data_IF_645306733110
#
_entry.id   IF_645306733110
#
_cell.length_a   1.000
_cell.length_b   1.000
_cell.length_c   1.000
_cell.angle_alpha   90.00
_cell.angle_beta   90.00
_cell.angle_gamma   90.00
#
_symmetry.space_group_name_H-M   'P 1'
#
loop_
_entity.id
_entity.type
_entity.pdbx_description
1 polymer ?
#
# COMPACT_ATOMS: atom_id res chain seq x y z
N UNK A 1 15.82 9.68 12.15
CA UNK A 1 14.63 9.31 11.89
C UNK A 1 14.09 7.46 11.33
N UNK A 2 13.27 6.79 11.91
CA UNK A 2 13.34 5.52 11.49
C UNK A 2 12.01 5.61 10.53
N UNK A 3 12.30 4.92 9.92
CA UNK A 3 11.16 4.58 8.43
C UNK A 3 11.04 3.08 7.89
N UNK A 4 9.77 2.81 8.50
CA UNK A 4 9.09 1.02 8.40
C UNK A 4 8.81 0.74 6.67
N UNK A 5 9.37 0.13 5.89
CA UNK A 5 9.01 0.13 4.78
C UNK A 5 8.35 -1.09 4.61
N UNK A 6 6.70 -1.18 4.07
CA UNK A 6 6.00 -2.13 4.33
C UNK A 6 5.64 -2.67 2.49
N UNK A 7 5.99 -4.21 2.31
CA UNK A 7 5.95 -4.78 1.27
C UNK A 7 5.03 -6.17 1.23
N UNK A 8 4.94 -6.87 0.21
CA UNK A 8 4.03 -7.83 0.43
C UNK A 8 5.18 -9.03 0.84
N UNK A 9 5.81 -8.91 -0.62
CA UNK A 9 7.04 -9.84 -0.34
C UNK A 9 8.65 -9.80 -0.70
N UNK A 10 9.64 -10.49 -0.11
CA UNK A 10 10.60 -10.29 0.78
C UNK A 10 11.53 -9.79 -0.61
N UNK A 11 11.51 -10.19 -2.12
CA UNK A 11 11.79 -9.26 -3.47
C UNK A 11 11.39 -7.78 -3.29
N UNK A 12 10.58 -7.63 -3.08
CA UNK A 12 10.29 -5.79 -2.99
C UNK A 12 10.82 -5.50 -1.76
N UNK A 13 10.93 -6.11 -0.82
CA UNK A 13 11.47 -5.68 0.44
C UNK A 13 12.41 -5.15 0.39
N UNK A 14 13.24 -6.46 -0.01
CA UNK A 14 14.62 -6.11 -0.64
C UNK A 14 14.91 -4.92 -1.81
N UNK A 15 13.93 -4.86 -2.87
CA UNK A 15 14.20 -3.86 -3.64
C UNK A 15 14.39 -2.63 -3.39
N UNK A 16 13.24 -2.21 -1.89
CA UNK A 16 13.10 -0.90 -1.96
C UNK A 16 14.01 -0.46 -1.26
N UNK A 17 14.85 -1.25 -0.23
CA UNK A 17 16.04 -0.43 0.28
C UNK A 17 17.38 -0.89 -0.30
N UNK A 18 17.46 -1.97 -1.50
CA UNK A 18 19.13 -1.94 -2.57
C UNK A 18 19.90 -1.02 -2.93
N UNK A 19 19.47 0.17 -3.07
CA UNK A 19 19.59 1.49 -3.38
C UNK A 19 20.45 2.78 -1.83
N UNK A 20 19.92 2.15 -0.67
CA UNK A 20 19.91 2.88 0.30
C UNK A 20 21.41 2.75 0.70
N UNK A 21 21.34 1.41 1.25
CA UNK A 21 23.09 1.17 1.57
C UNK A 21 23.17 -0.23 1.84
N UNK A 22 24.19 -0.88 2.61
CA UNK A 22 24.37 -2.35 2.91
C UNK A 22 23.08 -2.81 3.69
N UNK A 23 22.82 -3.89 3.30
CA UNK A 23 21.67 -4.73 4.38
C UNK A 23 21.65 -5.39 5.08
N UNK A 24 21.44 -5.72 6.04
CA UNK A 24 21.48 -6.69 7.29
C UNK A 24 19.91 -7.20 7.57
N UNK A 25 20.12 -8.63 7.23
CA UNK A 25 18.75 -9.33 7.39
C UNK A 25 18.38 -9.43 9.07
N UNK A 26 16.91 -9.33 9.52
CA UNK A 26 16.40 -9.27 10.80
C UNK A 26 15.07 -10.11 10.56
N UNK A 27 14.86 -10.00 12.02
CA UNK A 27 13.11 -10.46 12.29
C UNK A 27 12.43 -9.68 12.91
N UNK A 28 11.20 -9.51 13.06
CA UNK A 28 10.63 -8.57 13.67
C UNK A 28 9.46 -9.19 14.26
N UNK A 29 9.47 -9.51 15.20
CA UNK A 29 8.37 -10.81 16.17
C UNK A 29 8.21 -11.77 15.46
N UNK A 30 7.34 -12.42 14.79
CA UNK A 30 7.50 -13.36 14.04
C UNK A 30 7.12 -13.63 12.48
N UNK A 31 7.70 -11.95 12.10
CA UNK A 31 8.33 -11.91 10.52
C UNK A 31 9.58 -12.07 10.46
N UNK A 32 10.40 -13.15 9.64
CA UNK A 32 11.51 -13.44 8.94
C UNK A 32 12.47 -12.69 8.31
N UNK A 33 11.08 -12.55 7.10
CA UNK A 33 11.54 -11.61 5.97
C UNK A 33 11.31 -9.99 6.20
N UNK A 34 12.69 -9.50 6.85
CA UNK A 34 13.02 -8.03 7.26
C UNK A 34 14.34 -8.25 6.74
N UNK A 35 14.91 -6.96 6.76
CA UNK A 35 15.61 -5.63 5.86
C UNK A 35 16.35 -4.57 6.56
N UNK A 36 17.13 -4.48 7.65
CA UNK A 36 17.50 -3.13 7.71
C UNK A 36 18.32 -2.40 6.91
N UNK A 37 18.22 -1.62 7.02
CA UNK A 37 19.60 -0.40 5.84
C UNK A 37 19.84 0.83 6.69
N UNK A 38 21.00 1.30 6.72
CA UNK A 38 20.95 3.07 6.72
C UNK A 38 21.47 3.45 5.52
N UNK A 39 20.75 5.15 5.52
CA UNK A 39 21.34 5.57 4.53
C UNK A 39 22.21 6.11 3.93
N UNK A 40 22.98 5.86 3.01
CA UNK A 40 24.27 6.20 2.65
C UNK A 40 24.65 8.23 2.75
N UNK A 41 22.91 8.43 2.65
CA UNK A 41 23.13 10.21 2.17
C UNK A 41 22.46 11.13 3.50
N UNK A 42 21.93 10.30 4.60
CA UNK A 42 21.19 11.06 5.12
C UNK A 42 21.27 10.26 6.85
N UNK A 43 20.84 10.44 7.91
CA UNK A 43 21.33 9.85 9.27
C UNK A 43 19.31 9.67 9.33
N UNK A 44 19.08 8.26 8.81
CA UNK A 44 17.64 7.96 8.27
C UNK A 44 17.75 5.99 8.42
N UNK A 45 17.54 5.55 9.15
CA UNK A 45 17.43 4.24 9.35
C UNK A 45 16.02 3.38 8.71
N UNK A 46 16.24 2.44 7.82
CA UNK A 46 15.25 1.57 7.03
C UNK A 46 15.38 0.37 7.49
N UNK A 47 13.97 -0.10 7.60
CA UNK A 47 13.32 -1.34 8.13
C UNK A 47 12.35 -1.58 7.24
N UNK A 48 13.00 -2.58 6.31
CA UNK A 48 12.11 -3.26 5.29
C UNK A 48 11.37 -4.55 5.62
N UNK A 49 9.81 -4.59 5.33
CA UNK A 49 9.02 -5.64 6.12
C UNK A 49 8.50 -6.58 5.08
N UNK A 50 8.59 -7.94 4.52
CA UNK A 50 7.43 -8.04 4.11
C UNK A 50 6.79 -9.00 4.31
N UNK A 51 5.12 -8.39 4.64
CA UNK A 51 4.22 -8.78 5.67
C UNK A 51 3.68 -9.54 4.93
N UNK A 52 3.27 -10.30 4.04
CA UNK A 52 2.61 -11.41 3.49
C UNK A 52 1.63 -10.31 2.72
N UNK A 53 0.84 -11.19 1.72
CA UNK A 53 0.52 -10.83 0.73
C UNK A 53 -1.27 -10.52 1.37
N UNK A 54 -2.02 -9.29 0.98
CA UNK A 54 -3.34 -9.31 0.95
C UNK A 54 -3.31 -8.13 2.64
N UNK A 55 -4.44 -7.75 2.60
CA UNK A 55 -4.43 -6.91 3.99
C UNK A 55 -4.48 -7.51 5.42
N UNK A 56 -5.06 -8.40 5.27
CA UNK A 56 -4.78 -8.95 6.69
C UNK A 56 -3.35 -9.20 6.80
N UNK A 57 -2.48 -9.64 6.53
CA UNK A 57 -1.28 -10.32 6.68
C UNK A 57 -0.56 -8.12 6.55
N UNK A 58 -0.87 -8.04 5.60
CA UNK A 58 -0.27 -6.39 6.19
C UNK A 58 -0.64 -5.49 7.49
N UNK A 59 -1.90 -5.26 7.81
CA UNK A 59 -2.50 -5.24 9.13
C UNK A 59 -1.65 -6.02 10.15
N UNK A 60 -1.70 -7.06 10.43
CA UNK A 60 -0.94 -7.92 11.43
C UNK A 60 0.15 -7.35 11.50
N UNK A 61 1.20 -7.29 10.76
CA UNK A 61 2.64 -7.32 10.54
C UNK A 61 2.57 -5.65 10.62
N UNK A 62 2.34 -5.11 10.31
CA UNK A 62 2.26 -3.13 10.33
C UNK A 62 2.11 -2.89 11.96
N UNK A 63 0.62 -3.24 12.47
CA UNK A 63 0.68 -3.54 13.57
C UNK A 63 1.33 -3.43 14.58
N UNK A 64 1.50 -5.12 14.34
CA UNK A 64 3.54 -5.49 15.24
C UNK A 64 4.41 -4.94 15.05
N UNK A 65 4.95 -4.29 13.99
CA UNK A 65 6.01 -3.59 14.00
C UNK A 65 5.98 -2.49 14.64
N UNK A 66 5.14 -1.67 14.42
CA UNK A 66 5.02 -0.51 15.01
C UNK A 66 4.53 -0.69 16.91
N UNK A 67 3.99 -2.02 17.66
CA UNK A 67 3.66 -2.43 19.12
C UNK A 67 5.33 -1.94 19.31
N UNK A 68 6.02 -3.22 18.61
CA UNK A 68 7.57 -3.48 19.03
C UNK A 68 8.79 -2.61 18.48
N UNK A 69 8.22 -1.38 18.26
CA UNK A 69 9.39 -0.33 17.76
C UNK A 69 8.66 0.74 17.89
N UNK A 70 8.73 2.03 18.65
CA UNK A 70 7.59 3.08 18.89
C UNK A 70 7.96 4.07 18.40
N UNK A 71 9.73 3.78 18.06
CA UNK A 71 10.18 5.25 17.36
C UNK A 71 10.63 5.34 16.07
N UNK A 72 9.43 4.56 15.70
CA UNK A 72 8.96 4.47 13.66
C UNK A 72 8.54 5.46 13.83
N UNK A 73 9.11 6.69 12.87
CA UNK A 73 8.68 7.77 12.55
C UNK A 73 7.75 7.91 11.35
N UNK A 74 7.97 6.99 10.31
CA UNK A 74 7.03 6.84 8.68
C UNK A 74 7.17 5.49 8.61
N UNK A 75 5.99 5.09 8.27
CA UNK A 75 5.55 4.03 7.40
C UNK A 75 5.26 3.99 5.73
N UNK A 76 5.88 4.02 5.05
CA UNK A 76 5.90 3.52 3.70
C UNK A 76 5.39 1.72 3.16
N UNK A 77 4.25 1.92 2.61
CA UNK A 77 3.64 0.79 2.09
C UNK A 77 4.07 1.22 0.49
N UNK A 78 4.80 -0.19 -0.07
CA UNK A 78 5.57 -0.03 -1.30
C UNK A 78 5.80 -1.59 -1.92
N UNK A 79 5.38 -1.47 -3.22
CA UNK A 79 4.96 -3.12 -4.18
C UNK A 79 4.94 -3.04 -5.71
N UNK A 80 4.59 -3.59 -6.35
CA UNK A 80 3.85 -3.43 -7.42
C UNK A 80 2.43 -3.02 -7.03
N UNK A 81 2.23 -2.71 -8.28
CA UNK A 81 0.07 -2.86 -8.43
C UNK A 81 -0.29 -2.75 -9.88
N UNK A 82 -1.31 -3.56 -10.11
CA UNK A 82 -2.19 -3.27 -11.22
C UNK A 82 -2.38 -1.45 -11.81
N UNK A 83 -2.26 -1.06 -12.46
CA UNK A 83 -2.34 0.20 -13.47
C UNK A 83 -3.75 0.32 -13.81
N UNK A 84 -4.83 0.85 -14.03
CA UNK A 84 -5.72 1.79 -14.99
C UNK A 84 -5.11 1.98 -15.74
N UNK A 85 -5.94 1.57 -16.76
CA UNK A 85 -5.65 2.36 -18.32
C UNK A 85 -6.82 3.06 -18.84
N UNK A 86 -6.10 4.07 -19.36
CA UNK A 86 -4.55 4.23 -19.98
C UNK A 86 -3.95 4.76 -18.98
N UNK A 87 -4.52 5.54 -18.08
CA UNK A 87 -3.81 6.35 -16.97
C UNK A 87 -2.24 6.56 -16.47
N UNK A 88 -2.75 4.71 -16.13
CA UNK A 88 -1.15 3.91 -15.59
C UNK A 88 -1.30 2.88 -16.65
N UNK A 89 0.29 2.91 -16.51
CA UNK A 89 0.85 1.55 -18.01
C UNK A 89 1.83 1.09 -16.95
N UNK A 90 2.50 -0.35 -17.14
CA UNK A 90 3.88 -0.98 -17.19
C UNK A 90 4.75 0.28 -16.95
N UNK A 91 5.33 -0.35 -15.50
CA UNK A 91 7.07 0.90 -15.53
C UNK A 91 6.69 2.20 -14.86
N UNK A 92 4.97 3.02 -15.00
CA UNK A 92 5.02 4.40 -14.08
C UNK A 92 5.25 3.64 -12.55
N UNK A 93 5.01 5.06 -11.93
CA UNK A 93 4.92 4.74 -10.21
C UNK A 93 4.16 5.84 -9.87
N UNK A 94 2.74 5.31 -9.07
CA UNK A 94 2.17 5.76 -8.49
C UNK A 94 2.11 6.06 -6.91
N UNK A 95 1.79 7.45 -6.70
CA UNK A 95 1.81 7.40 -5.13
C UNK A 95 0.27 7.77 -4.51
N UNK A 96 -0.29 7.32 -3.88
CA UNK A 96 -1.42 7.27 -2.98
C UNK A 96 -1.48 8.75 -2.13
N UNK A 97 -2.77 9.68 -3.03
CA UNK A 97 -3.25 10.25 -1.82
C UNK A 97 -4.02 9.94 -1.37
N UNK A 98 -5.19 9.05 -1.86
CA UNK A 98 -6.04 8.34 -1.09
C UNK A 98 -5.76 6.79 -1.17
N UNK A 99 -6.31 5.81 -0.42
CA UNK A 99 -6.24 4.67 -0.22
C UNK A 99 -8.12 3.76 0.07
N UNK A 100 -8.06 3.13 -0.79
CA UNK A 100 -9.84 2.69 -0.32
C UNK A 100 -9.58 1.30 -0.04
N UNK A 101 -10.49 0.53 0.68
CA UNK A 101 -11.09 -0.79 0.58
C UNK A 101 -11.97 -1.06 -0.49
N UNK A 102 -11.58 -1.24 -1.40
CA UNK A 102 -13.14 -1.59 -2.94
C UNK A 102 -13.30 -3.10 -2.94
N UNK A 103 -12.92 -3.73 -1.86
CA UNK A 103 -13.89 -5.20 -1.38
C UNK A 103 -14.34 -5.22 0.31
N UNK A 104 -13.88 -4.30 1.01
CA UNK A 104 -15.25 -4.22 1.74
C UNK A 104 -15.73 -3.46 2.28
N UNK A 105 -17.09 -4.24 2.32
CA UNK A 105 -18.70 -3.69 2.23
C UNK A 105 -19.46 -4.66 3.06
N UNK A 106 -20.60 -4.68 2.11
CA UNK A 106 -21.64 -5.63 2.09
C UNK A 106 -22.44 -5.75 0.05
N UNK A 107 -22.65 -7.06 0.11
CA UNK A 107 -23.41 -7.10 -0.83
C UNK A 107 -24.93 -7.27 -0.55
N UNK A 108 -25.96 -6.93 -1.55
CA UNK A 108 -27.56 -6.34 -1.66
C UNK A 108 -27.74 -7.57 -2.33
N UNK A 109 -28.98 -8.08 -2.28
CA UNK A 109 -29.62 -9.28 -3.53
C UNK A 109 -30.49 -8.43 -4.64
N UNK A 110 -30.14 -8.95 -5.59
CA UNK A 110 -30.38 -8.60 -6.93
C UNK A 110 -29.23 -7.17 -7.67
N UNK A 111 -28.14 -6.54 -6.72
CA UNK A 111 -27.38 -6.13 -7.49
C UNK A 111 -25.38 -6.88 -7.72
N UNK A 112 -25.68 -8.19 -8.17
CA UNK A 112 -24.16 -9.05 -8.62
C UNK A 112 -23.52 -7.69 -8.53
N UNK A 113 -22.03 -8.14 -8.27
CA UNK A 113 -20.56 -7.07 -8.33
C UNK A 113 -20.82 -5.58 -8.33
N UNK A 114 -22.34 -5.49 -7.28
CA UNK A 114 -22.16 -3.58 -6.50
C UNK A 114 -21.71 -4.20 -5.05
N UNK A 115 -20.60 -3.37 -4.55
CA UNK A 115 -20.43 -3.33 -3.15
C UNK A 115 -20.94 -2.13 -2.24
N UNK A 116 -21.58 -2.51 -1.60
CA UNK A 116 -22.34 -1.27 -0.58
C UNK A 116 -20.83 -0.95 0.84
N UNK A 117 -19.96 0.17 0.50
CA UNK A 117 -18.86 0.80 0.87
C UNK A 117 -19.11 0.84 2.23
N UNK A 118 -18.21 0.75 3.09
CA UNK A 118 -18.57 1.39 4.89
C UNK A 118 -18.91 2.28 4.94
N UNK A 119 -18.92 3.59 3.83
CA UNK A 119 -19.41 4.70 4.28
C UNK A 119 -20.74 4.93 3.80
N UNK A 120 -21.43 4.04 3.14
CA UNK A 120 -22.81 4.26 2.60
C UNK A 120 -23.59 3.61 3.45
N UNK A 121 -22.81 2.88 4.52
CA UNK A 121 -23.47 1.77 5.56
C UNK A 121 -23.28 2.43 6.72
N UNK A 122 -22.27 3.97 7.10
CA UNK A 122 -22.27 5.28 8.18
C UNK A 122 -20.95 4.33 9.16
N UNK A 123 -20.32 3.26 8.92
CA UNK A 123 -18.74 3.27 9.28
C UNK A 123 -17.84 3.89 8.04
N UNK A 124 -16.91 4.26 9.14
CA UNK A 124 -15.17 5.13 8.83
C UNK A 124 -13.79 3.62 8.40
N UNK A 125 -12.85 3.87 7.95
CA UNK A 125 -11.90 3.35 7.96
C UNK A 125 -11.61 2.57 6.57
N UNK A 126 -12.90 2.75 5.23
CA UNK A 126 -12.73 2.28 3.95
C UNK A 126 -11.91 2.90 3.19
N UNK A 127 -11.83 3.96 3.80
CA UNK A 127 -11.39 5.21 2.62
C UNK A 127 -10.45 6.65 3.60
N UNK A 128 -8.96 5.88 3.21
CA UNK A 128 -7.97 6.14 4.03
C UNK A 128 -7.27 7.77 3.19
N UNK A 129 -7.17 8.83 3.93
CA UNK A 129 -5.91 9.74 3.21
C UNK A 129 -4.92 9.50 3.71
N UNK A 130 -3.81 10.12 2.56
CA UNK A 130 -2.51 10.25 2.83
C UNK A 130 -2.10 11.03 3.53
N UNK A 131 -1.05 11.35 4.14
CA UNK A 131 -0.74 12.84 4.17
C UNK A 131 -0.29 13.80 3.02
N UNK A 132 -1.05 14.83 3.24
CA UNK A 132 -0.57 15.41 2.10
C UNK A 132 0.54 16.54 1.89
N UNK A 133 1.17 16.51 2.95
CA UNK A 133 2.72 17.07 2.87
C UNK A 133 3.70 15.93 2.40
N UNK A 134 3.60 14.56 2.74
CA UNK A 134 4.28 13.64 2.65
C UNK A 134 4.13 13.43 0.45
N UNK A 135 3.11 13.41 0.45
CA UNK A 135 2.54 13.02 -0.77
C UNK A 135 3.09 14.05 -1.83
N UNK A 136 2.97 15.23 -1.18
CA UNK A 136 3.62 16.32 -2.25
C UNK A 136 5.10 16.27 -2.14
N UNK A 137 5.91 15.99 -1.12
CA UNK A 137 7.33 15.62 -1.41
C UNK A 137 8.00 14.88 -1.84
N UNK A 138 7.05 13.52 -1.91
CA UNK A 138 7.39 12.24 -2.90
C UNK A 138 7.16 12.51 -4.26
N UNK A 139 5.90 13.13 -4.85
CA UNK A 139 5.95 13.55 -6.15
C UNK A 139 6.82 14.71 -6.60
N UNK A 140 7.25 15.66 -5.65
CA UNK A 140 8.63 16.36 -6.29
C UNK A 140 9.90 15.65 -6.61
N UNK A 141 9.93 15.04 -6.07
CA UNK A 141 10.73 13.90 -6.19
C UNK A 141 10.64 12.65 -7.32
N UNK A 142 10.15 12.46 -7.75
CA UNK A 142 9.59 11.49 -8.58
C UNK A 142 8.82 12.18 -10.06
N UNK A 143 8.81 11.10 -11.03
CA UNK A 143 7.83 11.60 -12.47
C UNK A 143 6.41 10.47 -11.81
N UNK A 144 6.24 10.46 -10.91
CA UNK A 144 4.87 10.21 -10.17
C UNK A 144 3.87 10.37 -10.50
N UNK A 145 2.79 9.63 -10.81
CA UNK A 145 1.08 9.69 -10.93
C UNK A 145 0.75 10.11 -9.31
N UNK A 146 0.19 11.02 -9.21
CA UNK A 146 -0.72 10.94 -7.70
C UNK A 146 -1.99 10.66 -7.61
N UNK A 147 -2.67 9.72 -6.69
CA UNK A 147 -3.98 10.02 -6.95
C UNK A 147 -4.30 8.36 -6.44
N UNK A 148 -5.61 8.44 -6.25
CA UNK A 148 -6.01 7.13 -5.35
C UNK A 148 -5.50 5.73 -5.98
N UNK A 149 -5.24 4.94 -4.81
CA UNK A 149 -5.22 3.27 -4.93
C UNK A 149 -6.03 2.73 -4.21
N UNK A 150 -6.58 1.81 -5.18
CA UNK A 150 -7.65 0.65 -4.50
C UNK A 150 -6.59 -0.94 -3.96
N UNK A 151 -7.24 -1.05 -2.35
CA UNK A 151 -6.91 -2.18 -2.24
C UNK A 151 -7.84 -3.17 -2.05
N UNK A 152 -7.42 -4.29 -2.99
CA UNK A 152 -8.56 -5.56 -3.27
C UNK A 152 -7.81 -6.62 -2.55
N UNK A 153 -8.35 -7.78 -2.36
CA UNK A 153 -8.48 -8.96 -1.77
C UNK A 153 -8.35 -10.38 -3.13
N UNK A 154 -8.50 -9.79 -4.22
CA UNK A 154 -8.37 -10.31 -5.21
C UNK A 154 -7.98 -9.66 -6.21
N UNK A 155 -7.15 -10.39 -7.02
CA UNK A 155 -5.54 -9.37 -8.19
C UNK A 155 -6.76 -9.30 -8.85
N UNK A 156 -7.37 -8.16 -9.62
CA UNK A 156 -8.46 -8.31 -11.01
C UNK A 156 -7.80 -8.56 -12.18
N UNK A 157 -8.39 -9.66 -12.89
CA UNK A 157 -8.15 -10.14 -14.17
C UNK A 157 -9.14 -10.36 -14.71
N UNK A 158 -10.29 -9.66 -14.27
CA UNK A 158 -11.77 -9.76 -15.13
C UNK A 158 -12.22 -7.98 -15.53
N UNK A 159 -12.08 -8.09 -17.17
CA UNK A 159 -12.57 -6.88 -17.27
C UNK A 159 -14.11 -6.22 -17.25
N UNK A 160 -14.80 -6.96 -16.36
CA UNK A 160 -16.57 -6.38 -15.89
C UNK A 160 -16.16 -5.71 -14.66
N UNK A 161 -14.89 -6.49 -13.82
CA UNK A 161 -14.32 -5.71 -12.46
C UNK A 161 -13.69 -4.74 -12.51
N UNK A 162 -13.15 -4.30 -13.42
CA UNK A 162 -12.42 -3.60 -13.94
C UNK A 162 -13.12 -2.13 -14.17
N UNK A 163 -14.19 -2.24 -15.11
CA UNK A 163 -15.21 -1.87 -15.66
C UNK A 163 -16.38 -1.05 -14.18
N UNK A 164 -16.05 -2.21 -13.73
CA UNK A 164 -16.89 -1.48 -12.48
C UNK A 164 -16.02 -0.50 -11.81
N UNK A 165 -14.92 -1.15 -10.93
CA UNK A 165 -13.73 -0.30 -10.46
C UNK A 165 -13.47 1.28 -10.86
N UNK A 166 -13.30 1.41 -12.30
CA UNK A 166 -13.73 2.91 -13.00
C UNK A 166 -14.70 3.16 -13.36
N UNK A 167 -16.04 2.60 -13.05
CA UNK A 167 -17.17 3.45 -12.65
C UNK A 167 -17.60 4.10 -11.09
N UNK A 168 -16.90 2.87 -10.43
CA UNK A 168 -17.39 3.40 -8.79
C UNK A 168 -16.43 4.21 -8.30
N UNK A 169 -15.27 4.00 -8.52
CA UNK A 169 -13.84 4.86 -8.29
C UNK A 169 -13.24 5.95 -9.79
N UNK A 170 -14.07 6.23 -10.28
CA UNK A 170 -13.14 7.25 -11.51
C UNK A 170 -11.97 7.83 -10.96
N UNK A 171 -11.39 7.99 -10.47
CA UNK A 171 -10.45 8.82 -9.74
C UNK A 171 -9.05 7.60 -9.56
N UNK A 172 -9.14 6.45 -9.11
CA UNK A 172 -8.79 5.28 -8.63
C UNK A 172 -7.47 5.04 -10.12
N UNK A 173 -6.47 5.25 -9.80
CA UNK A 173 -4.96 4.97 -10.42
C UNK A 173 -4.75 3.77 -10.98
N UNK A 174 -4.50 2.67 -9.63
CA UNK A 174 -4.20 1.87 -9.51
C UNK A 174 -4.54 1.03 -8.74
N UNK A 175 -4.80 -0.80 -8.13
CA UNK A 175 -5.60 -1.25 -7.35
C UNK A 175 -4.03 -2.51 -7.24
N UNK A 176 -3.99 -2.40 -5.64
CA UNK A 176 -3.13 -3.19 -5.06
C UNK A 176 -3.48 -4.41 -3.97
N UNK A 177 -3.01 -5.19 -2.83
CA UNK A 177 -3.67 -5.87 -1.93
C UNK A 177 -3.30 -5.21 -0.58
N UNK A 178 -2.37 -4.96 -0.47
CA UNK A 178 -2.11 -4.49 1.21
C UNK A 178 -2.14 -2.98 1.40
N UNK A 179 -2.41 -2.05 0.50
CA UNK A 179 -2.50 -0.99 1.13
C UNK A 179 -3.26 -0.04 2.22
N UNK A 180 -4.38 -0.97 2.13
CA UNK A 180 -5.49 -0.12 3.71
C UNK A 180 -5.16 -1.28 4.45
N UNK A 181 -4.55 -2.35 4.10
CA UNK A 181 -4.12 -2.78 5.81
C UNK A 181 -3.01 -2.08 6.20
N UNK A 182 -1.85 -1.49 5.96
CA UNK A 182 -1.21 -0.73 6.44
C UNK A 182 -1.02 0.82 6.83
N UNK A 183 -2.44 1.38 6.02
CA UNK A 183 -3.23 2.29 6.47
C UNK A 183 -3.55 2.70 7.94
#
# INVERSE_FOLDING_TARGET
MRVLLICAVAEEARASVRRLGPTKKVAIGPYPHCVTSDSRHASVHFTAMAAGIGEAAAASATATALALDPSIDLVINAGIAGGFAPRVGVGHVVIADHIVAADLGAEESGSPGTLIPLSAMGYDGGDIACDPALVRRAAALTDARVGMILTVSTITANEERIENFVRTHPAALAEAMEGHGVA
#
